data_IF_329990591813
#
_entry.id   IF_329990591813
#
_cell.length_a   1.000
_cell.length_b   1.000
_cell.length_c   1.000
_cell.angle_alpha   90.00
_cell.angle_beta   90.00
_cell.angle_gamma   90.00
#
_symmetry.space_group_name_H-M   'P 1'
#
loop_
_entity.id
_entity.type
_entity.pdbx_description
1 polymer ?
#
# COMPACT_ATOMS: atom_id res chain seq x y z
N UNK A 1 21.93 20.51 -3.72
CA UNK A 1 20.43 19.96 -3.82
C UNK A 1 20.29 18.77 -2.60
N UNK A 2 19.01 19.08 -1.77
CA UNK A 2 18.97 18.25 -0.65
C UNK A 2 17.68 17.78 -0.97
N UNK A 3 16.98 16.54 -0.35
CA UNK A 3 16.18 15.92 -0.76
C UNK A 3 15.23 15.97 1.29
N UNK A 4 14.50 16.58 1.40
CA UNK A 4 13.81 16.41 2.77
C UNK A 4 12.46 15.55 2.36
N UNK A 5 12.21 15.00 3.49
CA UNK A 5 11.15 13.99 3.81
C UNK A 5 10.11 14.92 4.76
N UNK A 6 8.86 14.55 4.21
CA UNK A 6 7.17 15.35 5.41
C UNK A 6 6.85 14.20 5.38
N UNK A 7 6.43 13.99 6.79
CA UNK A 7 5.29 13.61 7.33
C UNK A 7 3.58 14.56 7.43
N UNK A 8 2.71 14.09 6.68
CA UNK A 8 1.86 15.09 6.39
C UNK A 8 0.28 14.29 7.18
N UNK A 9 -0.22 15.34 8.33
CA UNK A 9 -1.71 14.74 8.35
C UNK A 9 -2.55 15.58 7.66
N UNK A 10 -3.65 15.66 7.37
CA UNK A 10 -4.90 15.69 6.57
C UNK A 10 -5.78 15.42 6.72
N UNK A 11 -7.11 16.31 6.86
CA UNK A 11 -8.22 16.03 6.81
C UNK A 11 -8.86 16.53 5.85
N UNK A 12 -9.30 14.67 4.87
CA UNK A 12 -9.04 14.96 3.25
C UNK A 12 -10.90 15.70 2.72
N UNK A 13 -11.65 15.50 4.01
CA UNK A 13 -12.95 16.39 3.63
C UNK A 13 -13.03 17.87 2.32
N UNK A 14 -11.85 18.29 2.67
CA UNK A 14 -12.15 19.74 1.28
C UNK A 14 -11.69 19.35 0.13
N UNK A 15 -11.02 18.03 0.30
CA UNK A 15 -10.14 17.92 -0.80
C UNK A 15 -10.88 16.93 -2.35
N UNK A 16 -10.02 16.69 -2.98
CA UNK A 16 -9.85 15.51 -4.47
C UNK A 16 -9.09 15.04 -4.74
N UNK A 17 -8.76 14.51 -3.22
CA UNK A 17 -7.37 13.35 -2.89
C UNK A 17 -5.84 14.21 -2.72
N UNK A 18 -4.88 13.45 -2.61
CA UNK A 18 -3.74 13.63 -2.74
C UNK A 18 -3.24 14.51 -3.81
N UNK A 19 -3.45 13.52 -4.94
CA UNK A 19 -2.61 13.90 -6.42
C UNK A 19 -3.32 14.92 -7.01
N UNK A 20 -2.38 15.76 -7.64
CA UNK A 20 -2.77 16.82 -8.34
C UNK A 20 -3.76 16.37 -9.51
N UNK A 21 -5.27 17.18 -9.53
CA UNK A 21 -6.36 16.86 -10.44
C UNK A 21 -7.06 18.15 -10.95
N UNK A 22 -7.32 18.00 -12.45
CA UNK A 22 -7.61 19.77 -12.91
C UNK A 22 -9.36 20.13 -12.24
N UNK A 23 -10.18 18.77 -11.49
CA UNK A 23 -11.32 19.09 -10.99
C UNK A 23 -11.49 19.53 -9.78
N UNK A 24 -10.07 19.94 -8.83
CA UNK A 24 -10.60 20.23 -7.61
C UNK A 24 -8.92 20.67 -6.75
N UNK A 25 -9.21 21.28 -5.67
CA UNK A 25 -7.91 21.55 -4.66
C UNK A 25 -7.68 20.29 -4.48
N UNK A 26 -6.35 19.92 -4.52
CA UNK A 26 -5.94 18.41 -3.68
C UNK A 26 -4.47 18.72 -2.42
N UNK A 27 -3.77 17.80 -1.86
CA UNK A 27 -3.36 18.04 -0.61
C UNK A 27 -2.12 18.39 -1.16
N UNK A 28 -1.56 17.66 -2.33
CA UNK A 28 -0.36 17.67 -3.14
C UNK A 28 -0.40 19.47 -3.64
N UNK A 29 -1.24 19.96 -4.12
CA UNK A 29 -1.34 21.42 -4.76
C UNK A 29 -1.27 22.17 -3.54
N UNK A 30 -1.89 22.16 -2.21
CA UNK A 30 -1.20 23.12 -1.31
C UNK A 30 -0.01 22.71 -0.46
N UNK A 31 0.74 21.77 -0.22
CA UNK A 31 2.12 21.23 -0.49
C UNK A 31 2.82 22.33 -1.24
N UNK A 32 2.50 21.86 -2.70
CA UNK A 32 3.71 22.63 -3.33
C UNK A 32 3.13 23.98 -3.19
N UNK A 33 2.46 24.68 -3.23
CA UNK A 33 1.88 26.05 -2.60
C UNK A 33 2.50 26.62 -1.74
N UNK A 34 2.43 25.92 -0.60
CA UNK A 34 3.10 26.27 0.65
C UNK A 34 4.75 26.28 0.37
N UNK A 35 5.25 24.98 -0.11
CA UNK A 35 6.59 25.41 0.16
C UNK A 35 6.72 26.09 -0.98
N UNK A 36 6.45 26.61 -2.26
CA UNK A 36 7.01 27.26 -2.94
C UNK A 36 7.37 28.72 -2.33
N UNK A 37 5.83 29.21 -1.65
CA UNK A 37 6.07 30.85 -1.03
C UNK A 37 6.99 30.50 0.21
N UNK A 38 7.24 29.57 0.68
CA UNK A 38 8.08 29.72 1.53
C UNK A 38 9.46 29.65 1.23
N UNK A 39 9.93 28.93 -0.20
CA UNK A 39 11.19 28.96 -0.38
C UNK A 39 11.42 29.68 -1.64
N UNK A 40 10.66 30.21 -2.55
CA UNK A 40 10.67 31.14 -3.50
C UNK A 40 11.39 30.65 -4.47
N UNK A 41 11.20 29.14 -4.32
CA UNK A 41 11.56 28.46 -5.75
C UNK A 41 10.43 27.41 -6.08
N UNK A 42 10.24 27.42 -7.43
CA UNK A 42 8.86 26.20 -7.89
C UNK A 42 9.62 24.86 -6.86
N UNK A 43 8.21 24.02 -6.68
CA UNK A 43 8.70 22.89 -5.45
C UNK A 43 7.40 22.28 -6.00
N UNK A 44 7.89 20.77 -6.55
CA UNK A 44 6.69 19.65 -6.55
C UNK A 44 7.28 18.50 -5.88
N UNK A 45 5.70 18.07 -4.88
CA UNK A 45 6.15 17.02 -4.11
C UNK A 45 6.11 15.81 -4.78
N UNK A 46 6.53 14.70 -4.04
CA UNK A 46 6.22 13.14 -4.80
C UNK A 46 5.68 12.44 -3.51
N UNK A 47 4.49 12.13 -3.69
CA UNK A 47 3.51 11.86 -2.52
C UNK A 47 4.10 10.06 -2.61
N UNK A 48 4.11 9.07 -1.26
CA UNK A 48 3.74 7.65 -0.75
C UNK A 48 2.97 6.85 -1.36
N UNK A 49 1.93 7.84 -0.90
CA UNK A 49 0.42 7.35 -0.81
C UNK A 49 -0.37 8.29 -1.45
N UNK A 50 -1.44 7.66 -2.80
CA UNK A 50 -2.61 8.78 -3.29
C UNK A 50 -3.64 7.75 -2.28
N UNK A 51 -4.44 8.84 -1.50
CA UNK A 51 -5.45 9.38 -1.09
C UNK A 51 -6.80 9.29 -1.87
N UNK A 52 -7.98 8.84 -1.77
CA UNK A 52 -8.86 9.53 -2.69
C UNK A 52 -9.33 10.56 -1.83
N UNK A 53 -10.62 11.29 -3.04
CA UNK A 53 -11.52 12.25 -2.30
C UNK A 53 -12.03 12.06 -1.12
N UNK A 54 -12.11 13.05 -0.13
CA UNK A 54 -12.21 12.25 1.36
C UNK A 54 -11.74 11.70 1.89
N UNK A 55 -10.90 10.54 2.11
CA UNK A 55 -10.00 9.92 2.71
C UNK A 55 -8.91 11.01 2.91
N UNK A 56 -8.95 10.62 4.74
CA UNK A 56 -8.04 11.74 5.71
C UNK A 56 -6.79 10.55 6.07
N UNK A 57 -5.31 11.80 6.57
CA UNK A 57 -4.11 11.06 6.92
C UNK A 57 -3.90 11.24 7.92
N UNK A 58 -3.16 10.75 9.09
CA UNK A 58 -2.55 11.03 10.07
C UNK A 58 -1.18 10.97 9.79
N UNK A 59 -0.46 10.35 9.08
CA UNK A 59 0.78 10.23 8.41
C UNK A 59 1.02 9.82 7.28
N UNK A 60 0.79 10.57 5.79
CA UNK A 60 0.78 10.43 5.03
C UNK A 60 2.94 10.96 4.53
N UNK A 61 3.38 10.28 3.70
CA UNK A 61 4.75 10.71 3.33
C UNK A 61 4.85 11.56 2.16
N UNK A 62 5.36 12.80 2.19
CA UNK A 62 5.94 13.01 0.53
C UNK A 62 7.13 13.13 0.57
N UNK A 63 8.54 13.72 -0.66
CA UNK A 63 9.59 14.31 -0.55
C UNK A 63 9.50 15.49 -1.51
N UNK A 64 10.93 16.12 -1.36
CA UNK A 64 10.39 17.44 -2.18
C UNK A 64 12.13 17.93 -2.39
N UNK A 65 12.80 18.05 -3.34
CA UNK A 65 14.26 18.21 -3.47
C UNK A 65 13.83 20.03 -3.61
N UNK A 66 15.28 20.89 -2.52
CA UNK A 66 15.61 21.93 -2.43
C UNK A 66 16.66 22.79 -2.01
N UNK A 67 17.10 23.74 -2.35
CA UNK A 67 18.69 24.30 -1.98
C UNK A 67 18.50 24.66 -0.64
N UNK A 68 17.66 24.75 0.20
CA UNK A 68 17.01 26.01 1.15
C UNK A 68 18.12 25.38 2.55
N UNK A 69 18.88 26.50 3.01
CA UNK A 69 19.58 26.40 4.13
C UNK A 69 19.19 25.74 5.80
N UNK A 70 17.30 25.62 5.12
CA UNK A 70 16.28 25.76 6.63
C UNK A 70 17.16 24.31 6.81
N UNK A 71 17.65 23.79 8.08
CA UNK A 71 17.78 22.56 8.62
C UNK A 71 16.70 21.27 8.63
N UNK A 72 16.54 20.03 8.04
CA UNK A 72 15.84 19.29 7.51
C UNK A 72 14.41 19.05 8.62
N UNK A 73 15.12 19.29 9.41
CA UNK A 73 14.19 18.86 11.17
C UNK A 73 13.26 19.96 11.37
N UNK A 74 13.49 21.15 10.69
CA UNK A 74 12.82 22.78 10.80
C UNK A 74 11.59 22.88 10.01
N UNK A 75 11.84 22.09 9.08
CA UNK A 75 10.43 22.62 7.57
C UNK A 75 9.37 22.50 7.91
N UNK A 76 8.73 21.50 9.34
CA UNK A 76 7.37 20.98 9.57
C UNK A 76 6.93 22.32 10.49
N UNK A 77 7.96 22.92 10.81
CA UNK A 77 7.69 24.44 11.60
C UNK A 77 7.77 25.09 10.54
N UNK A 78 8.31 25.35 9.77
CA UNK A 78 8.26 26.56 8.54
C UNK A 78 7.11 26.71 7.89
N UNK A 79 6.86 25.40 7.52
CA UNK A 79 5.91 25.30 6.29
C UNK A 79 4.81 24.94 7.01
N UNK A 80 4.03 24.78 7.82
CA UNK A 80 2.89 25.08 8.43
C UNK A 80 2.45 26.33 8.90
N UNK A 81 2.84 27.03 8.62
CA UNK A 81 2.64 29.09 8.55
C UNK A 81 1.37 29.01 7.49
N UNK A 82 2.28 28.42 6.20
CA UNK A 82 1.53 28.63 4.91
C UNK A 82 0.47 27.57 4.48
N UNK A 83 0.40 26.56 5.58
CA UNK A 83 -0.57 25.82 5.24
C UNK A 83 -2.17 25.48 5.85
N UNK A 84 -3.10 25.65 5.33
CA UNK A 84 -4.37 25.74 6.15
C UNK A 84 -4.77 24.60 7.31
N UNK A 85 -5.44 25.20 8.00
CA UNK A 85 -5.86 24.28 9.42
C UNK A 85 -6.09 22.62 9.47
N UNK A 86 -6.35 22.27 8.43
CA UNK A 86 -6.74 21.15 7.49
C UNK A 86 -5.73 20.17 7.34
N UNK A 87 -3.93 20.72 7.21
CA UNK A 87 -3.43 20.11 6.31
C UNK A 87 -1.91 20.55 7.75
N UNK A 88 -1.27 19.35 8.09
CA UNK A 88 -0.29 20.11 8.92
C UNK A 88 0.93 18.79 8.80
N UNK A 89 2.19 19.40 8.37
CA UNK A 89 3.23 18.92 8.42
C UNK A 89 3.91 18.72 10.01
N UNK A 90 3.67 17.12 10.36
CA UNK A 90 3.93 16.97 11.73
C UNK A 90 5.15 16.40 12.34
N UNK A 91 5.90 16.31 11.20
CA UNK A 91 7.55 15.75 10.97
C UNK A 91 8.55 15.56 9.61
N UNK A 92 9.84 16.43 9.66
CA UNK A 92 10.22 16.59 8.49
C UNK A 92 11.60 16.37 9.04
N UNK A 93 12.42 15.38 7.98
CA UNK A 93 13.80 15.50 8.10
C UNK A 93 14.81 15.39 6.75
N UNK A 94 15.92 15.52 6.86
CA UNK A 94 16.88 15.13 5.53
C UNK A 94 16.86 13.83 4.92
N UNK A 95 16.91 13.46 3.83
CA UNK A 95 17.12 11.90 3.46
C UNK A 95 18.12 11.65 1.72
N UNK A 96 18.89 10.62 2.10
CA UNK A 96 19.48 10.52 0.96
C UNK A 96 18.54 11.27 -0.66
N UNK A 97 19.60 11.95 -1.65
CA UNK A 97 19.11 12.63 -2.70
C UNK A 97 18.59 11.62 -3.59
N UNK A 98 18.77 10.20 -3.43
CA UNK A 98 18.03 9.22 -4.41
C UNK A 98 16.61 8.86 -3.56
N UNK A 99 16.36 8.78 -2.55
CA UNK A 99 15.65 8.41 -1.72
C UNK A 99 13.93 8.70 -2.31
N UNK A 100 13.28 7.38 -2.68
CA UNK A 100 11.59 7.78 -2.88
C UNK A 100 10.70 6.83 -2.53
N UNK A 101 9.47 7.89 -2.08
CA UNK A 101 8.64 7.23 -0.54
C UNK A 101 8.18 5.85 -1.33
N UNK A 102 7.64 5.29 -2.74
CA UNK A 102 7.14 4.53 -3.21
C UNK A 102 8.12 3.48 -3.91
N UNK A 103 9.57 3.50 -3.67
CA UNK A 103 10.36 2.57 -3.97
C UNK A 103 11.22 2.26 -2.96
N UNK A 104 10.73 2.52 -1.73
CA UNK A 104 11.12 1.34 -0.44
C UNK A 104 10.35 0.67 0.09
N UNK A 105 10.48 -0.26 1.15
CA UNK A 105 9.58 -1.44 1.53
C UNK A 105 9.06 -0.46 2.59
N UNK A 106 7.94 -0.60 2.94
CA UNK A 106 7.35 0.10 4.07
C UNK A 106 6.01 -1.05 4.25
N UNK A 107 5.67 -0.99 5.43
CA UNK A 107 4.07 -0.98 6.08
C UNK A 107 3.63 0.12 6.02
N UNK A 108 1.91 0.17 5.48
CA UNK A 108 0.94 1.38 5.30
C UNK A 108 -0.19 0.79 6.23
N UNK A 109 -0.62 1.47 7.20
CA UNK A 109 -1.85 1.23 8.25
C UNK A 109 -2.72 2.15 7.98
N UNK A 110 -3.93 1.45 7.71
CA UNK A 110 -5.23 2.09 7.57
C UNK A 110 -6.13 1.96 8.93
N UNK A 111 -7.01 2.77 8.89
CA UNK A 111 -8.26 2.31 10.37
C UNK A 111 -9.63 3.17 9.29
N UNK A 112 -10.80 2.14 9.19
CA UNK A 112 -11.50 2.35 9.09
C UNK A 112 -12.96 2.62 9.97
N UNK A 113 -13.37 3.85 9.94
CA UNK A 113 -14.35 3.95 11.31
C UNK A 113 -15.80 3.94 11.23
N UNK A 114 -16.34 3.53 11.62
CA UNK A 114 -18.30 3.01 11.36
C UNK A 114 -18.63 3.55 12.89
N UNK A 115 -19.26 4.30 13.11
CA UNK A 115 -20.66 4.72 14.29
C UNK A 115 -21.56 4.11 13.90
N UNK A 116 -21.79 3.38 15.25
CA UNK A 116 -22.73 2.33 15.14
C UNK A 116 -23.72 2.30 16.45
N UNK A 117 -24.36 3.34 15.96
CA UNK A 117 -25.58 3.58 16.91
C UNK A 117 -26.96 4.40 16.05
N UNK A 118 -27.82 4.00 16.89
CA UNK A 118 -29.11 4.53 16.65
C UNK A 118 -29.69 5.62 15.59
N UNK A 119 -28.43 6.58 16.08
CA UNK A 119 -28.94 8.13 15.66
C UNK A 119 -27.74 8.42 15.12
N UNK A 120 -26.82 9.31 14.15
CA UNK A 120 -25.79 10.07 13.61
C UNK A 120 -26.07 10.75 14.70
N UNK A 121 -24.20 10.99 14.81
CA UNK A 121 -23.97 12.52 15.69
C UNK A 121 -23.39 13.11 15.13
N UNK A 122 -23.38 14.33 14.81
CA UNK A 122 -22.79 15.54 14.14
C UNK A 122 -21.76 15.62 14.25
N UNK A 123 -20.92 15.39 15.41
CA UNK A 123 -19.73 15.95 15.52
C UNK A 123 -18.31 14.45 15.17
N UNK A 124 -19.19 13.19 14.93
CA UNK A 124 -18.44 12.27 14.43
C UNK A 124 -18.64 12.21 12.49
N UNK A 125 -19.85 12.99 11.92
CA UNK A 125 -19.63 12.67 10.46
C UNK A 125 -18.68 12.95 9.57
N UNK A 126 -17.90 13.54 9.93
CA UNK A 126 -16.65 13.42 8.91
C UNK A 126 -15.55 12.50 8.99
N UNK A 127 -15.29 11.79 10.35
CA UNK A 127 -14.38 10.89 10.17
C UNK A 127 -14.96 9.45 10.90
N UNK A 128 -16.27 9.26 10.30
CA UNK A 128 -16.83 8.30 10.73
C UNK A 128 -17.77 7.69 9.19
N UNK A 129 -18.26 6.72 9.19
CA UNK A 129 -19.15 6.36 8.22
C UNK A 129 -20.31 5.74 9.20
N UNK A 130 -21.40 6.51 9.27
CA UNK A 130 -22.82 6.35 10.20
C UNK A 130 -23.31 4.71 9.80
N UNK A 131 -23.61 3.38 10.55
CA UNK A 131 -24.34 2.92 10.93
C UNK A 131 -25.46 1.97 11.82
N UNK A 132 -26.89 2.06 11.09
CA UNK A 132 -27.70 2.08 12.21
C UNK A 132 -28.22 0.63 12.53
N UNK A 133 -28.07 0.06 11.89
CA UNK A 133 -27.94 -1.26 11.75
C UNK A 133 -26.90 -1.77 13.35
N UNK A 134 -27.06 -2.67 14.15
CA UNK A 134 -26.54 -3.38 14.87
C UNK A 134 -25.20 -4.49 14.42
N UNK A 135 -23.77 -4.14 14.25
CA UNK A 135 -22.78 -5.00 13.89
C UNK A 135 -22.32 -5.73 14.86
N UNK A 136 -22.35 -7.26 14.43
CA UNK A 136 -21.54 -7.97 14.82
C UNK A 136 -20.59 -7.81 15.02
N UNK A 137 -19.44 -7.77 15.86
CA UNK A 137 -17.80 -6.96 15.75
C UNK A 137 -17.11 -8.35 15.79
N UNK A 138 -17.58 -9.62 16.50
CA UNK A 138 -16.86 -10.83 16.60
C UNK A 138 -17.09 -11.26 15.40
N UNK A 139 -18.05 -11.58 14.71
CA UNK A 139 -17.87 -12.33 13.25
C UNK A 139 -17.17 -10.96 12.53
N UNK A 140 -17.50 -9.46 12.11
CA UNK A 140 -16.44 -9.11 11.28
C UNK A 140 -14.97 -8.91 11.94
N UNK A 141 -14.71 -9.52 12.57
CA UNK A 141 -12.91 -10.09 13.07
C UNK A 141 -12.60 -11.16 13.00
N UNK A 142 -13.68 -12.06 12.82
CA UNK A 142 -13.19 -13.50 12.24
C UNK A 142 -13.19 -13.15 10.81
N UNK A 143 -14.27 -12.57 10.16
CA UNK A 143 -13.92 -12.43 8.24
C UNK A 143 -12.86 -11.55 7.97
N UNK A 144 -12.67 -10.41 9.33
CA UNK A 144 -11.28 -10.07 8.81
C UNK A 144 -10.13 -11.00 8.66
N UNK A 145 -9.80 -11.94 9.64
CA UNK A 145 -8.87 -12.61 9.90
C UNK A 145 -8.13 -13.43 8.37
N UNK A 146 -9.31 -14.09 7.97
CA UNK A 146 -9.17 -14.56 6.55
C UNK A 146 -8.02 -13.73 4.98
N UNK A 147 -8.19 -12.30 5.66
CA UNK A 147 -7.64 -11.24 4.87
C UNK A 147 -6.03 -11.19 5.30
N UNK A 148 -5.31 -12.15 6.44
CA UNK A 148 -4.34 -12.20 6.57
C UNK A 148 -3.58 -12.98 6.20
N UNK A 149 -2.23 -12.62 5.63
CA UNK A 149 -1.51 -13.41 4.64
C UNK A 149 -1.00 -12.73 3.26
N UNK A 150 -0.73 -13.55 2.36
CA UNK A 150 -0.22 -13.12 0.96
C UNK A 150 -1.38 -13.47 0.12
N UNK A 151 -2.03 -12.63 -0.82
CA UNK A 151 -3.01 -12.99 -1.24
C UNK A 151 -3.52 -11.84 -2.69
N UNK A 152 -3.83 -12.79 -3.94
CA UNK A 152 -4.17 -11.80 -4.64
C UNK A 152 -5.39 -10.87 -4.36
N UNK A 153 -5.21 -9.55 -4.20
CA UNK A 153 -6.46 -9.44 -3.80
C UNK A 153 -7.73 -7.92 -4.81
N UNK A 154 -7.39 -8.74 -6.38
CA UNK A 154 -8.12 -8.30 -7.21
C UNK A 154 -9.85 -7.88 -7.03
N UNK A 155 -10.28 -9.01 -5.89
CA UNK A 155 -11.62 -8.87 -5.70
C UNK A 155 -11.96 -7.32 -4.94
N UNK A 156 -10.94 -7.25 -4.22
CA UNK A 156 -10.72 -5.88 -3.62
C UNK A 156 -10.27 -4.84 -4.51
N UNK A 157 -10.40 -4.60 -5.55
CA UNK A 157 -9.91 -4.00 -6.58
C UNK A 157 -10.52 -3.26 -7.26
N UNK A 158 -10.87 -1.81 -7.37
CA UNK A 158 -11.72 -1.46 -8.06
C UNK A 158 -11.49 -1.44 -10.07
N UNK A 159 -12.01 -1.75 -10.59
CA UNK A 159 -11.51 -2.14 -11.99
C UNK A 159 -10.95 -1.14 -12.92
N UNK A 160 -11.03 0.29 -12.24
CA UNK A 160 -10.29 1.32 -13.42
C UNK A 160 -8.89 1.95 -12.86
N UNK A 161 -7.90 0.17 -12.14
CA UNK A 161 -6.65 0.42 -11.72
C UNK A 161 -5.78 0.05 -12.55
N UNK A 162 -4.73 0.78 -12.00
CA UNK A 162 -3.59 1.02 -12.74
C UNK A 162 -2.32 -0.25 -12.03
N UNK A 163 -2.29 -0.63 -11.43
CA UNK A 163 -1.56 -1.40 -10.80
C UNK A 163 -1.37 -2.71 -11.49
N UNK A 164 0.16 -2.75 -11.40
CA UNK A 164 0.62 -4.04 -12.18
C UNK A 164 0.89 -5.48 -11.79
N UNK A 165 0.57 -5.39 -10.59
CA UNK A 165 0.57 -6.69 -9.77
C UNK A 165 -0.48 -5.90 -8.40
N UNK A 166 -1.48 -7.36 -8.17
CA UNK A 166 -2.59 -6.90 -7.68
C UNK A 166 -2.41 -8.25 -6.07
N UNK A 167 -1.42 -8.54 -6.11
CA UNK A 167 -1.02 -9.72 -4.90
C UNK A 167 -0.31 -8.42 -4.02
N UNK A 168 -1.00 -8.81 -2.49
CA UNK A 168 -0.36 -7.84 -1.43
C UNK A 168 -0.28 -8.25 -0.04
N UNK A 169 0.04 -7.97 0.84
CA UNK A 169 0.31 -8.93 2.17
C UNK A 169 -0.12 -7.90 3.20
N UNK A 170 -1.23 -8.25 3.80
CA UNK A 170 -1.56 -8.00 5.00
C UNK A 170 -1.00 -8.67 6.45
N UNK A 171 -0.49 -7.86 6.95
CA UNK A 171 0.14 -8.65 8.47
C UNK A 171 -0.90 -8.39 9.61
N UNK A 172 -1.90 -7.44 9.50
CA UNK A 172 -2.80 -7.50 10.46
C UNK A 172 -3.92 -7.23 9.88
N UNK A 173 -5.24 -7.62 10.42
CA UNK A 173 -6.46 -7.49 9.96
C UNK A 173 -7.47 -7.59 11.50
N UNK A 174 -8.00 -6.55 12.09
CA UNK A 174 -8.63 -6.62 13.62
C UNK A 174 -9.52 -5.63 13.15
N UNK A 175 -10.96 -5.87 13.78
CA UNK A 175 -12.37 -5.50 14.25
C UNK A 175 -12.31 -5.27 15.52
N UNK A 176 -12.69 -4.02 15.99
CA UNK A 176 -12.73 -3.43 17.58
C UNK A 176 -14.03 -2.44 17.87
N UNK A 177 -14.43 -2.51 18.56
CA UNK A 177 -15.75 -1.38 19.13
C UNK A 177 -15.21 -1.06 20.63
N UNK A 178 -15.11 0.33 20.28
CA UNK A 178 -15.00 1.09 21.92
C UNK A 178 -15.92 1.38 22.38
N UNK A 179 -15.85 1.98 23.74
CA UNK A 179 -17.29 2.38 24.04
C UNK A 179 -17.33 3.81 23.97
N UNK A 180 -17.69 4.41 22.94
CA UNK A 180 -18.15 5.21 21.92
C UNK A 180 -19.07 5.16 21.07
N UNK A 181 -19.17 3.64 20.85
CA UNK A 181 -19.96 3.19 19.77
C UNK A 181 -19.22 3.00 17.99
N UNK A 182 -17.70 3.56 18.14
CA UNK A 182 -17.01 3.21 17.33
C UNK A 182 -16.77 1.76 16.92
N UNK A 183 -16.87 1.32 15.94
CA UNK A 183 -16.42 0.24 15.52
C UNK A 183 -15.08 0.45 14.70
N UNK A 184 -14.10 0.20 14.78
CA UNK A 184 -12.55 0.21 13.93
C UNK A 184 -12.34 -0.90 13.01
N UNK A 185 -11.95 -0.93 11.82
CA UNK A 185 -11.89 -1.90 10.95
C UNK A 185 -10.38 -1.79 10.75
N UNK A 186 -8.86 -1.85 11.50
CA UNK A 186 -7.60 -1.56 11.41
C UNK A 186 -7.22 -3.16 10.57
N UNK A 187 -6.52 -2.03 9.17
CA UNK A 187 -5.70 -3.16 8.35
C UNK A 187 -3.95 -2.55 8.19
N UNK A 188 -3.20 -3.80 8.77
CA UNK A 188 -1.57 -3.13 8.64
C UNK A 188 -1.33 -4.23 6.88
N UNK A 189 -0.20 -3.34 6.38
CA UNK A 189 0.08 -4.25 5.27
C UNK A 189 0.78 -3.78 4.32
N UNK A 190 1.86 -4.35 3.22
CA UNK A 190 3.10 -3.95 2.68
C UNK A 190 2.42 -2.89 1.47
N UNK A 191 0.93 -2.94 0.97
CA UNK A 191 0.63 -1.60 0.44
C UNK A 191 -0.86 -2.35 0.27
N UNK A 192 -1.81 -1.59 -0.62
CA UNK A 192 -3.08 -1.22 -0.80
C UNK A 192 -3.45 -1.25 -2.41
N UNK A 193 -4.12 -1.38 -3.02
CA UNK A 193 -5.33 -1.62 -4.25
C UNK A 193 -5.78 0.02 -4.37
N UNK A 194 -6.31 0.13 -5.42
CA UNK A 194 -6.99 1.63 -5.38
C UNK A 194 -8.22 1.28 -5.26
N UNK A 195 -9.32 1.53 -4.28
CA UNK A 195 -10.09 1.25 -3.54
C UNK A 195 -10.14 0.21 -2.15
N UNK A 196 -9.16 -1.03 -2.08
CA UNK A 196 -8.80 -1.19 -1.28
C UNK A 196 -9.39 -1.66 0.47
N UNK A 197 -8.94 -0.75 0.93
CA UNK A 197 -9.38 -0.81 2.14
C UNK A 197 -10.88 -0.27 2.01
N UNK A 198 -11.60 0.00 1.15
CA UNK A 198 -12.65 0.78 1.68
C UNK A 198 -13.68 -0.61 1.12
N UNK A 199 -12.92 -1.38 -0.05
CA UNK A 199 -13.99 -2.51 -0.79
C UNK A 199 -14.21 -3.70 0.86
N UNK A 200 -12.96 -3.75 1.18
CA UNK A 200 -12.79 -4.53 2.63
C UNK A 200 -13.87 -3.84 3.30
N UNK A 201 -13.80 -2.88 4.06
CA UNK A 201 -14.58 -2.13 4.85
C UNK A 201 -16.32 -2.57 4.40
N UNK A 202 -16.40 -2.63 3.47
CA UNK A 202 -17.68 -2.48 2.75
C UNK A 202 -18.10 -4.70 2.81
N UNK A 203 -17.26 -5.08 2.48
CA UNK A 203 -17.64 -6.40 2.62
C UNK A 203 -17.61 -7.13 4.07
N UNK A 204 -16.94 -6.61 4.86
CA UNK A 204 -16.90 -6.75 6.74
C UNK A 204 -17.90 -6.27 7.40
N UNK A 205 -18.88 -4.84 6.70
CA UNK A 205 -19.98 -4.90 6.75
C UNK A 205 -21.07 -5.46 6.43
N UNK A 206 -21.36 -6.12 5.35
CA UNK A 206 -21.80 -7.36 5.20
C UNK A 206 -22.10 -8.45 5.72
N UNK A 207 -21.23 -8.93 6.44
CA UNK A 207 -20.90 -9.75 7.75
C UNK A 207 -21.48 -9.26 8.60
N UNK A 208 -21.38 -8.07 8.99
CA UNK A 208 -21.39 -7.10 10.70
C UNK A 208 -23.39 -7.53 10.96
N UNK A 209 -23.46 -7.10 9.30
CA UNK A 209 -25.20 -7.00 9.25
C UNK A 209 -25.94 -8.21 9.45
N UNK A 210 -24.81 -9.51 9.20
CA UNK A 210 -25.25 -10.56 9.46
C UNK A 210 -26.33 -11.12 8.07
N UNK A 211 -26.15 -10.41 6.62
CA UNK A 211 -26.14 -10.53 5.43
C UNK A 211 -25.19 -11.77 4.89
N UNK A 212 -23.77 -11.73 5.51
CA UNK A 212 -22.75 -12.82 4.79
C UNK A 212 -22.49 -13.40 6.47
N UNK A 213 -21.69 -14.48 6.30
CA UNK A 213 -21.41 -15.75 7.36
C UNK A 213 -19.93 -15.43 6.96
N UNK A 214 -18.99 -15.63 8.11
CA UNK A 214 -17.70 -14.56 8.15
C UNK A 214 -16.74 -15.34 6.70
N UNK A 215 -17.04 -16.86 6.32
CA UNK A 215 -15.96 -17.92 5.69
C UNK A 215 -16.47 -17.09 4.52
N UNK A 216 -17.48 -16.31 3.85
CA UNK A 216 -17.49 -15.96 2.77
C UNK A 216 -16.81 -14.81 2.16
N UNK A 217 -16.10 -14.28 2.87
CA UNK A 217 -14.86 -13.32 3.08
C UNK A 217 -13.65 -13.95 2.01
N UNK A 218 -13.02 -14.83 2.78
CA UNK A 218 -12.48 -16.62 2.19
C UNK A 218 -12.98 -16.41 0.62
N UNK A 219 -14.10 -16.77 0.47
CA UNK A 219 -14.40 -17.01 -0.60
C UNK A 219 -14.60 -16.05 -1.55
N UNK A 220 -14.97 -14.76 -1.50
CA UNK A 220 -14.65 -13.79 -1.97
C UNK A 220 -13.28 -13.31 -3.00
N UNK A 221 -12.16 -13.78 -1.43
CA UNK A 221 -10.71 -13.29 -2.11
C UNK A 221 -10.28 -14.29 -3.08
N UNK A 222 -10.58 -15.88 -2.96
CA UNK A 222 -10.30 -16.58 -4.12
C UNK A 222 -11.54 -16.87 -4.96
N UNK A 223 -12.14 -16.10 -5.36
CA UNK A 223 -13.34 -15.50 -6.71
C UNK A 223 -12.18 -14.89 -7.48
N UNK A 224 -11.42 -13.75 -7.15
CA UNK A 224 -10.90 -13.18 -8.09
C UNK A 224 -11.04 -12.34 -8.75
N UNK A 225 -12.72 -11.87 -8.35
CA UNK A 225 -13.29 -11.28 -8.91
C UNK A 225 -14.37 -9.92 -7.78
N UNK A 226 -14.08 -8.15 -8.60
CA UNK A 226 -14.62 -7.43 -8.08
C UNK A 226 -15.97 -7.56 -7.86
N UNK A 227 -16.80 -8.20 -8.59
CA UNK A 227 -18.27 -8.29 -8.17
C UNK A 227 -19.23 -8.92 -7.22
N UNK A 228 -17.68 -9.56 -6.33
CA UNK A 228 -18.28 -10.54 -5.69
C UNK A 228 -18.03 -9.89 -4.48
N UNK A 229 -17.29 -9.20 -4.19
CA UNK A 229 -17.10 -8.38 -2.70
C UNK A 229 -18.12 -7.07 -2.61
N UNK A 230 -18.52 -7.02 -1.56
CA UNK A 230 -18.74 -5.45 -1.13
C UNK A 230 -19.11 -4.32 -1.99
N UNK A 231 -20.00 -3.63 -1.43
CA UNK A 231 -20.20 -2.18 -2.08
C UNK A 231 -18.89 -1.43 -1.69
N UNK A 232 -18.05 -0.39 -2.07
CA UNK A 232 -16.93 0.93 -1.70
C UNK A 232 -17.45 1.37 -1.11
N UNK A 233 -16.91 1.00 0.57
CA UNK A 233 -17.59 2.11 1.58
C UNK A 233 -16.89 3.42 1.50
N UNK A 234 -18.07 4.39 2.16
CA UNK A 234 -17.87 6.13 2.07
C UNK A 234 -16.28 5.99 2.49
N UNK A 235 -15.69 7.05 1.73
CA UNK A 235 -14.38 7.67 2.08
C UNK A 235 -14.12 8.04 3.20
N UNK A 236 -15.26 8.94 3.97
CA UNK A 236 -14.79 9.78 5.00
C UNK A 236 -14.50 8.77 6.17
N UNK A 237 -15.11 7.09 6.43
CA UNK A 237 -15.11 6.58 6.96
C UNK A 237 -13.23 5.93 7.40
N UNK A 238 -12.35 6.31 6.40
CA UNK A 238 -10.65 5.94 6.13
C UNK A 238 -9.75 7.18 6.20
N UNK A 239 -9.38 6.79 6.80
CA UNK A 239 -7.74 7.30 7.68
C UNK A 239 -6.30 6.31 7.43
N UNK A 240 -5.30 7.11 6.48
CA UNK A 240 -4.21 6.65 6.44
C UNK A 240 -3.29 7.19 7.95
N UNK A 241 -3.16 5.88 8.89
CA UNK A 241 -3.23 6.11 9.92
C UNK A 241 -1.65 6.57 10.04
N UNK A 242 -0.51 6.00 9.11
CA UNK A 242 0.80 5.68 8.70
C UNK A 242 1.60 5.26 8.03
N UNK A 243 2.55 5.65 7.25
CA UNK A 243 3.87 4.98 7.07
C UNK A 243 5.17 4.68 7.27
N UNK A 244 5.39 3.30 7.63
CA UNK A 244 6.45 2.81 8.38
C UNK A 244 7.50 2.09 7.18
N UNK A 245 8.83 2.71 7.22
CA UNK A 245 9.32 2.05 6.61
C UNK A 245 10.48 1.26 7.16
N UNK A 246 10.80 0.67 6.03
CA UNK A 246 11.66 -0.32 6.90
C UNK A 246 13.20 -0.29 6.87
N UNK A 247 14.09 -0.42 7.65
CA UNK A 247 15.65 0.37 7.44
C UNK A 247 16.68 -0.71 7.13
N UNK A 248 16.17 -2.07 7.37
CA UNK A 248 17.43 -2.58 6.66
C UNK A 248 16.24 -3.58 6.10
N UNK A 249 17.31 -4.29 5.03
CA UNK A 249 16.56 -5.23 3.82
C UNK A 249 16.98 -6.79 4.50
N UNK A 250 16.09 -7.25 4.71
CA UNK A 250 15.80 -8.58 5.13
C UNK A 250 16.88 -9.37 4.26
N UNK A 251 17.57 -10.52 5.16
CA UNK A 251 17.86 -11.55 4.67
C UNK A 251 17.56 -12.57 3.68
N UNK A 252 15.98 -12.44 3.54
CA UNK A 252 15.19 -13.61 3.20
C UNK A 252 14.20 -12.98 3.10
N UNK A 253 12.79 -13.07 2.11
CA UNK A 253 11.64 -13.15 2.02
C UNK A 253 11.15 -13.93 1.69
N UNK A 254 10.04 -14.53 2.50
CA UNK A 254 8.64 -15.08 1.70
C UNK A 254 7.79 -14.91 1.60
N UNK A 255 7.12 -15.67 0.45
CA UNK A 255 6.05 -15.77 -0.47
C UNK A 255 5.13 -16.71 -0.64
N UNK A 256 4.31 -16.93 0.08
CA UNK A 256 3.62 -18.44 0.12
C UNK A 256 1.70 -17.66 0.52
N UNK A 257 1.30 -18.80 -0.07
CA UNK A 257 -0.09 -19.35 0.68
C UNK A 257 -0.66 -20.29 -0.21
N UNK A 258 -2.23 -20.43 -0.69
CA UNK A 258 -2.34 -22.05 -0.74
C UNK A 258 -2.03 -22.47 -2.50
N UNK A 259 -1.49 -21.10 -3.17
CA UNK A 259 -1.39 -21.11 -4.18
C UNK A 259 0.13 -21.28 -4.82
N UNK A 260 1.11 -21.22 -4.20
CA UNK A 260 2.69 -20.61 -4.18
C UNK A 260 3.40 -20.77 -2.94
N UNK A 261 4.27 -20.96 -3.34
CA UNK A 261 5.57 -21.02 -1.93
C UNK A 261 7.18 -20.69 -2.61
N UNK A 262 7.80 -19.74 -2.84
CA UNK A 262 8.86 -18.73 -2.62
C UNK A 262 9.20 -18.16 -1.98
N UNK A 263 10.88 -18.35 -1.91
CA UNK A 263 11.73 -17.28 -0.78
C UNK A 263 12.70 -16.72 -1.67
N UNK A 264 12.77 -15.34 -1.72
CA UNK A 264 13.57 -15.07 -2.26
C UNK A 264 15.27 -14.55 -1.15
N UNK A 265 16.17 -15.25 -1.01
CA UNK A 265 17.47 -15.36 -0.42
C UNK A 265 18.48 -14.28 -1.05
N UNK A 266 18.38 -13.52 0.08
CA UNK A 266 19.08 -11.98 -0.28
C UNK A 266 20.23 -11.95 0.72
N UNK A 267 21.18 -12.69 1.21
CA UNK A 267 22.19 -13.70 2.24
C UNK A 267 23.73 -12.65 1.32
N UNK A 268 23.79 -12.68 0.26
CA UNK A 268 24.88 -12.39 -0.17
C UNK A 268 23.92 -11.15 -1.12
N UNK A 269 23.25 -9.92 -0.81
CA UNK A 269 23.04 -8.90 -1.42
C UNK A 269 23.99 -7.59 -1.37
N UNK A 270 24.53 -7.59 0.36
CA UNK A 270 25.33 -6.72 0.54
C UNK A 270 26.87 -6.59 -0.05
N UNK A 271 27.54 -8.12 0.12
CA UNK A 271 28.72 -8.67 -0.07
C UNK A 271 29.03 -8.55 -1.61
N UNK A 272 27.91 -9.15 -2.41
CA UNK A 272 28.56 -9.61 -3.92
C UNK A 272 26.75 -8.99 -4.73
N UNK A 273 26.06 -8.66 -4.70
CA UNK A 273 25.14 -7.86 -5.39
C UNK A 273 24.10 -8.84 -6.02
N UNK A 274 24.39 -9.96 -4.96
CA UNK A 274 23.10 -11.17 -5.88
C UNK A 274 21.86 -11.41 -4.81
N UNK A 275 21.08 -11.69 -5.71
CA UNK A 275 19.89 -12.39 -5.02
C UNK A 275 19.18 -13.85 -5.80
N UNK A 276 18.99 -14.70 -4.83
CA UNK A 276 18.11 -15.66 -5.80
C UNK A 276 16.64 -15.99 -5.09
N UNK A 277 15.92 -16.29 -6.31
CA UNK A 277 14.61 -16.46 -5.87
C UNK A 277 14.58 -18.21 -6.19
N UNK A 278 14.19 -18.61 -5.11
CA UNK A 278 13.80 -20.41 -5.20
C UNK A 278 12.30 -20.14 -4.66
N UNK A 279 11.84 -21.04 -5.80
CA UNK A 279 10.26 -21.15 -6.04
C UNK A 279 10.12 -22.74 -5.74
N UNK A 280 9.03 -23.05 -4.77
CA UNK A 280 9.44 -24.25 -3.78
C UNK A 280 8.08 -24.91 -4.51
N UNK A 281 7.11 -24.37 -4.85
CA UNK A 281 5.45 -25.08 -5.52
C UNK A 281 4.85 -23.34 -6.12
N UNK A 282 4.19 -23.82 -7.30
CA UNK A 282 3.18 -22.47 -7.48
C UNK A 282 2.71 -23.15 -8.71
N UNK A 283 1.04 -22.85 -8.41
CA UNK A 283 -0.24 -23.08 -9.51
C UNK A 283 0.53 -22.85 -10.65
N UNK A 284 0.30 -23.69 -12.06
CA UNK A 284 0.59 -23.15 -13.27
C UNK A 284 0.61 -21.94 -13.61
N UNK A 285 -0.57 -21.42 -13.13
CA UNK A 285 -1.21 -19.83 -14.26
C UNK A 285 -0.64 -18.89 -12.90
N UNK A 286 0.37 -19.18 -11.91
CA UNK A 286 0.65 -18.44 -10.70
C UNK A 286 1.92 -18.09 -11.31
N UNK A 287 2.95 -18.91 -11.55
CA UNK A 287 4.28 -18.81 -11.70
C UNK A 287 4.92 -17.68 -12.59
N UNK A 288 4.50 -17.17 -13.73
CA UNK A 288 4.84 -15.85 -14.42
C UNK A 288 4.79 -14.79 -13.37
N UNK A 289 3.75 -15.01 -12.85
CA UNK A 289 3.64 -13.34 -12.14
C UNK A 289 4.45 -13.50 -10.73
N UNK A 290 4.29 -14.36 -10.38
CA UNK A 290 5.02 -15.11 -8.94
C UNK A 290 7.13 -14.85 -9.38
N UNK A 291 7.12 -15.13 -10.07
CA UNK A 291 8.52 -14.68 -10.92
C UNK A 291 8.53 -13.55 -11.13
N UNK A 292 7.80 -12.70 -11.83
CA UNK A 292 8.19 -11.50 -12.03
C UNK A 292 8.31 -10.36 -10.80
N UNK A 293 6.99 -10.55 -9.45
CA UNK A 293 6.81 -10.04 -8.32
C UNK A 293 7.85 -10.43 -7.60
N UNK A 294 8.98 -11.65 -7.31
CA UNK A 294 10.22 -12.35 -6.20
C UNK A 294 10.80 -11.21 -7.75
N UNK A 295 11.23 -11.59 -8.71
CA UNK A 295 12.48 -10.93 -9.28
C UNK A 295 12.34 -9.01 -9.28
N UNK A 296 11.59 -8.68 -9.55
CA UNK A 296 11.31 -7.31 -8.94
C UNK A 296 11.59 -6.81 -7.66
N UNK A 297 11.40 -7.55 -6.62
CA UNK A 297 11.76 -7.38 -5.07
C UNK A 297 13.07 -7.52 -5.20
N UNK A 298 13.41 -8.01 -5.73
CA UNK A 298 15.15 -8.13 -5.44
C UNK A 298 15.58 -7.17 -6.20
N UNK A 299 15.46 -6.81 -7.27
CA UNK A 299 16.35 -5.48 -7.73
C UNK A 299 15.61 -4.18 -7.34
N UNK A 300 14.59 -4.10 -6.61
CA UNK A 300 14.21 -2.83 -5.98
C UNK A 300 15.13 -2.92 -4.94
N UNK A 301 15.16 -3.90 -3.83
CA UNK A 301 16.15 -4.44 -2.64
C UNK A 301 17.42 -3.87 -3.18
N UNK A 302 18.00 -3.52 -4.48
CA UNK A 302 19.58 -3.50 -4.69
C UNK A 302 19.96 -4.68 -5.42
N UNK A 303 19.81 -5.60 -5.42
CA UNK A 303 20.28 -6.73 -6.48
C UNK A 303 20.80 -6.33 -7.74
N UNK A 304 22.48 -6.45 -7.85
CA UNK A 304 22.59 -6.55 -9.56
C UNK A 304 22.37 -7.84 -10.57
N UNK A 305 22.49 -8.70 -9.97
CA UNK A 305 22.15 -9.82 -10.47
C UNK A 305 21.32 -10.98 -9.33
N UNK A 306 19.90 -11.28 -10.27
CA UNK A 306 19.04 -11.84 -9.75
C UNK A 306 19.07 -13.48 -10.17
N UNK A 307 19.00 -14.78 -9.57
CA UNK A 307 18.82 -16.44 -10.08
C UNK A 307 17.73 -16.77 -9.89
N UNK A 308 16.73 -17.23 -10.74
CA UNK A 308 15.90 -17.93 -10.22
C UNK A 308 16.07 -19.94 -10.20
N UNK A 309 15.00 -20.18 -9.62
CA UNK A 309 15.12 -21.86 -8.99
C UNK A 309 13.85 -22.16 -9.40
N UNK A 310 13.45 -23.03 -10.01
CA UNK A 310 11.98 -23.90 -10.34
C UNK A 310 12.37 -25.17 -9.61
N UNK A 311 10.82 -26.00 -9.42
CA UNK A 311 11.04 -27.31 -9.48
C UNK A 311 10.89 -28.28 -10.88
N UNK A 312 11.59 -29.26 -10.35
CA UNK A 312 11.27 -29.96 -11.55
C UNK A 312 9.90 -30.21 -12.27
N UNK A 313 9.82 -30.32 -13.59
CA UNK A 313 8.34 -30.27 -14.07
C UNK A 313 7.52 -28.64 -14.32
N UNK A 314 8.06 -27.75 -14.02
CA UNK A 314 7.67 -26.78 -14.46
C UNK A 314 8.18 -25.77 -15.78
N UNK A 315 7.96 -25.45 -16.78
CA UNK A 315 8.22 -24.33 -17.73
C UNK A 315 8.12 -23.66 -17.34
N UNK A 316 9.27 -22.71 -17.70
CA UNK A 316 9.56 -21.03 -17.57
C UNK A 316 10.19 -21.24 -19.32
N UNK A 317 9.47 -20.01 -19.90
CA UNK A 317 9.75 -19.44 -21.14
C UNK A 317 10.95 -18.77 -21.05
N UNK A 318 11.60 -19.01 -22.16
CA UNK A 318 13.31 -17.97 -22.02
C UNK A 318 12.82 -16.92 -23.18
N UNK A 319 11.70 -16.78 -23.76
CA UNK A 319 11.73 -16.04 -24.77
C UNK A 319 10.54 -14.57 -24.19
N UNK A 320 9.76 -15.15 -23.34
CA UNK A 320 8.82 -14.20 -22.69
C UNK A 320 9.63 -13.44 -21.86
N UNK A 321 8.59 -12.94 -21.48
CA UNK A 321 9.34 -11.30 -20.47
C UNK A 321 8.19 -11.90 -19.16
N UNK A 322 9.14 -11.76 -18.04
CA UNK A 322 8.75 -11.02 -16.78
C UNK A 322 8.60 -9.86 -16.16
N UNK A 323 7.65 -9.39 -16.75
CA UNK A 323 7.39 -7.43 -16.25
C UNK A 323 8.52 -7.38 -17.39
N UNK A 324 9.56 -6.50 -16.67
CA UNK A 324 10.83 -6.02 -17.46
C UNK A 324 12.08 -7.24 -17.90
N UNK A 325 12.15 -7.95 -17.32
CA UNK A 325 13.26 -9.50 -17.25
C UNK A 325 13.26 -10.06 -18.37
N UNK A 326 13.85 -11.06 -18.82
CA UNK A 326 13.80 -12.08 -19.39
C UNK A 326 14.75 -13.52 -18.55
N UNK A 327 14.09 -14.83 -18.62
CA UNK A 327 15.12 -15.82 -18.15
C UNK A 327 15.94 -15.82 -19.33
N UNK A 328 17.04 -16.54 -18.52
CA UNK A 328 18.16 -17.45 -19.39
C UNK A 328 18.55 -18.59 -18.68
N UNK A 329 18.24 -20.11 -19.33
CA UNK A 329 18.80 -21.31 -18.43
C UNK A 329 20.53 -21.27 -18.39
N UNK A 330 20.59 -21.41 -17.03
CA UNK A 330 22.26 -21.40 -16.88
C UNK A 330 22.40 -23.34 -16.67
N UNK A 331 24.01 -23.70 -17.01
CA UNK A 331 24.44 -24.93 -16.84
C UNK A 331 24.15 -25.79 -15.82
N UNK A 332 24.12 -24.96 -14.58
CA UNK A 332 23.56 -25.55 -13.48
C UNK A 332 21.76 -25.43 -13.37
N UNK A 333 20.95 -25.47 -13.92
CA UNK A 333 19.72 -25.46 -13.82
C UNK A 333 18.84 -24.58 -13.95
N UNK A 334 19.57 -23.69 -12.87
CA UNK A 334 19.07 -22.19 -12.57
C UNK A 334 18.92 -21.57 -13.82
N UNK A 335 18.18 -20.17 -13.80
CA UNK A 335 18.10 -19.22 -14.77
C UNK A 335 18.13 -17.71 -13.92
N UNK A 336 19.32 -17.24 -14.94
CA UNK A 336 19.52 -16.11 -15.09
C UNK A 336 18.18 -14.93 -15.44
N UNK A 337 18.56 -13.73 -14.93
CA UNK A 337 17.59 -12.94 -15.21
C UNK A 337 18.07 -11.34 -16.22
N UNK A 338 17.83 -11.25 -17.31
CA UNK A 338 18.31 -10.07 -18.22
C UNK A 338 17.05 -9.31 -18.04
N UNK A 339 17.66 -7.74 -18.53
CA UNK A 339 16.56 -6.87 -18.01
C UNK A 339 16.48 -6.44 -19.90
N UNK A 340 14.63 -6.25 -19.95
CA UNK A 340 14.58 -5.98 -21.51
C UNK A 340 14.34 -4.29 -21.93
N UNK A 341 15.22 -3.85 -21.25
CA UNK A 341 15.58 -2.41 -21.36
C UNK A 341 14.47 -1.44 -21.91
N UNK A 342 13.18 -1.83 -21.42
CA UNK A 342 11.79 -1.10 -21.18
C UNK A 342 12.30 0.24 -20.31
N UNK A 343 12.17 0.98 -20.01
CA UNK A 343 12.38 2.31 -19.61
C UNK A 343 11.58 2.54 -18.76
N UNK A 344 11.60 2.98 -16.84
CA UNK A 344 10.48 3.54 -16.27
C UNK A 344 9.63 4.40 -16.72
#
# INVERSE_FOLDING_TARGET
MRRIKLTVAYDGTAYKGWQLQPNGVTIEEMLNKALSDLLKEPVCVIGASRTDSGVHARGNVAVFDTESRIPGDKFCYAVNRGLPEDIRVVESEEVPTDWHPRKQNCVKTYEYQILNCKIEIPTRRLYAHFCYYPLNVEKMNEAAKYLIGEHDFISFCAANHQAEETVRTIYEAQVTKNEEDIVTIRLCGSGFLYNMVRIIAGTLLKVGTGEWEPEHVKEVLEARNRKEAGQTAPAKGLTLVGIEYEREIPKDITSRNEHWDAVLDQSKLESDGISCVRIRFSEPEELPRLIRRMVHQAYRNGAKEVFVTVPDGYEVSETESYGYYRLRRLDDGSYGTEYTGRTL
#
